data_IF_460922566518
#
_entry.id   IF_460922566518
#
_cell.length_a   1.000
_cell.length_b   1.000
_cell.length_c   1.000
_cell.angle_alpha   90.00
_cell.angle_beta   90.00
_cell.angle_gamma   90.00
#
_symmetry.space_group_name_H-M   'P 1'
#
loop_
_entity.id
_entity.type
_entity.pdbx_description
1 polymer ?
#
# COMPACT_ATOMS: atom_id res chain seq x y z
N UNK A 1 10.92 -25.07 -9.54
CA UNK A 1 10.30 -26.16 -8.48
C UNK A 1 8.92 -24.83 -8.01
N UNK A 2 7.89 -25.01 -7.61
CA UNK A 2 6.46 -23.91 -7.30
C UNK A 2 6.42 -23.62 -5.84
N UNK A 3 6.88 -22.37 -5.67
CA UNK A 3 6.72 -21.47 -4.52
C UNK A 3 6.00 -22.66 -2.81
N UNK A 4 4.98 -23.29 -3.22
CA UNK A 4 3.99 -23.87 -2.44
C UNK A 4 4.85 -25.26 -1.93
N UNK A 5 5.81 -25.67 -2.76
CA UNK A 5 6.28 -26.69 -2.57
C UNK A 5 7.54 -26.58 -1.60
N UNK A 6 8.41 -25.32 -1.39
CA UNK A 6 9.18 -25.21 -1.06
C UNK A 6 9.17 -25.20 0.63
N UNK A 7 10.29 -25.43 1.13
CA UNK A 7 10.66 -25.31 2.60
C UNK A 7 10.79 -24.35 2.58
N UNK A 8 10.03 -23.64 4.31
CA UNK A 8 10.07 -22.23 4.75
C UNK A 8 9.70 -21.20 3.52
N UNK A 9 8.80 -21.61 2.77
CA UNK A 9 8.09 -21.09 1.98
C UNK A 9 8.00 -19.04 2.12
N UNK A 10 7.13 -19.17 2.98
CA UNK A 10 6.79 -17.92 4.07
C UNK A 10 7.82 -16.62 3.88
N UNK A 11 9.44 -17.09 3.97
CA UNK A 11 10.42 -16.21 4.51
C UNK A 11 11.03 -15.98 3.12
N UNK A 12 11.20 -16.60 2.09
CA UNK A 12 12.01 -16.96 0.97
C UNK A 12 12.53 -15.42 0.26
N UNK A 13 11.56 -14.55 -0.07
CA UNK A 13 11.56 -13.41 0.06
C UNK A 13 12.55 -12.34 0.55
N UNK A 14 12.39 -12.83 1.83
CA UNK A 14 13.14 -11.75 3.04
C UNK A 14 14.25 -12.14 2.83
N UNK A 15 15.03 -13.74 2.72
CA UNK A 15 15.89 -14.07 2.46
C UNK A 15 16.66 -13.13 1.79
N UNK A 16 16.44 -13.11 0.13
CA UNK A 16 17.05 -12.47 -0.81
C UNK A 16 16.89 -11.07 -0.92
N UNK A 17 15.90 -10.58 -0.04
CA UNK A 17 15.71 -8.71 -0.09
C UNK A 17 16.95 -8.78 1.07
N UNK A 18 17.33 -9.31 2.45
CA UNK A 18 18.60 -9.01 2.83
C UNK A 18 19.46 -9.39 2.29
N UNK A 19 20.24 -9.77 1.83
CA UNK A 19 21.51 -9.32 0.44
C UNK A 19 21.21 -8.15 -0.41
N UNK A 20 20.11 -7.51 -0.68
CA UNK A 20 19.77 -6.37 -1.19
C UNK A 20 20.09 -4.82 -0.35
N UNK A 21 19.96 -5.31 1.03
CA UNK A 21 19.67 -4.59 2.01
C UNK A 21 20.62 -2.90 2.17
N UNK A 22 22.06 -3.38 1.90
CA UNK A 22 23.05 -2.20 1.93
C UNK A 22 23.30 -1.59 0.34
N UNK A 23 22.61 -1.96 -0.86
CA UNK A 23 22.39 -1.54 -1.81
C UNK A 23 21.52 -0.61 -2.14
N UNK A 24 20.13 -0.15 -1.39
CA UNK A 24 19.39 0.08 -1.67
C UNK A 24 18.76 0.92 -0.19
N UNK A 25 18.43 2.64 0.01
CA UNK A 25 17.46 2.72 0.94
C UNK A 25 16.14 2.48 1.01
N UNK A 26 15.27 2.59 -0.37
CA UNK A 26 14.14 2.22 0.34
C UNK A 26 13.96 1.00 -1.02
N UNK A 27 13.12 -0.35 -0.54
CA UNK A 27 12.84 -1.83 -1.73
C UNK A 27 11.48 -1.31 -1.42
N UNK A 28 10.24 -1.47 -2.68
CA UNK A 28 9.34 -0.95 -2.53
C UNK A 28 8.36 -2.65 -3.55
N UNK A 29 7.50 -3.01 -2.72
CA UNK A 29 7.17 -4.41 -3.07
C UNK A 29 5.74 -4.38 -3.33
N UNK A 30 5.43 -4.16 -4.87
CA UNK A 30 3.94 -4.54 -5.27
C UNK A 30 3.59 -5.59 -5.14
N UNK A 31 2.15 -5.36 -4.60
CA UNK A 31 1.62 -6.94 -4.20
C UNK A 31 0.23 -6.79 -5.85
N UNK A 32 -0.02 -7.96 -5.64
CA UNK A 32 -1.08 -8.16 -6.27
C UNK A 32 -2.66 -8.44 -5.08
N UNK A 33 -3.90 -7.96 -5.64
CA UNK A 33 -4.79 -7.67 -5.06
C UNK A 33 -5.31 -9.25 -4.33
N UNK A 34 -4.48 -10.00 -4.00
CA UNK A 34 -4.31 -11.45 -3.11
C UNK A 34 -4.00 -11.64 -2.22
N UNK A 35 -4.72 -12.18 -1.09
CA UNK A 35 -4.11 -12.83 0.11
C UNK A 35 -2.91 -14.12 0.20
N UNK A 36 -2.96 -14.38 -1.07
CA UNK A 36 -1.94 -15.51 -1.07
C UNK A 36 -0.83 -15.46 -0.68
N UNK A 37 0.36 -16.42 -1.23
CA UNK A 37 1.27 -17.22 -0.44
C UNK A 37 2.47 -16.12 -1.08
N UNK A 38 2.32 -15.44 -2.21
CA UNK A 38 3.44 -14.21 -2.74
C UNK A 38 2.96 -12.65 -1.19
N UNK A 39 1.91 -12.67 -1.35
CA UNK A 39 1.48 -11.66 -0.45
C UNK A 39 1.76 -11.90 1.54
N UNK A 40 2.42 -12.97 1.98
CA UNK A 40 2.34 -13.59 2.83
C UNK A 40 4.30 -13.71 3.26
N UNK A 41 4.60 -13.47 1.77
CA UNK A 41 6.13 -13.21 1.69
C UNK A 41 6.74 -11.86 1.43
N UNK A 42 5.95 -11.30 0.83
CA UNK A 42 5.92 -9.35 1.14
C UNK A 42 5.42 -9.45 2.33
N UNK A 43 4.90 -9.19 3.18
CA UNK A 43 4.44 -9.18 4.27
C UNK A 43 5.85 -9.52 5.57
N UNK A 44 6.10 -10.71 5.14
CA UNK A 44 7.12 -11.54 5.92
C UNK A 44 8.38 -10.70 5.89
N UNK A 45 8.53 -10.07 4.44
CA UNK A 45 9.95 -9.04 4.46
C UNK A 45 9.88 -8.14 4.67
N UNK A 46 8.60 -7.15 4.63
CA UNK A 46 8.52 -5.65 4.64
C UNK A 46 8.89 -5.17 6.14
N UNK A 47 9.62 -4.43 6.06
CA UNK A 47 9.29 -3.55 7.48
C UNK A 47 8.00 -3.24 7.96
N UNK A 48 7.23 -2.38 6.66
CA UNK A 48 6.09 -1.69 7.30
C UNK A 48 4.82 -1.51 5.61
N UNK A 49 3.95 -1.36 5.75
CA UNK A 49 2.86 -1.81 4.78
C UNK A 49 2.23 -0.28 4.27
N UNK A 50 2.05 -0.06 3.56
CA UNK A 50 1.24 1.03 3.04
C UNK A 50 0.27 0.60 2.45
N UNK A 51 -1.36 0.80 2.75
CA UNK A 51 -2.29 0.36 2.39
C UNK A 51 -3.12 1.39 1.19
N UNK A 52 -2.98 1.43 -0.11
CA UNK A 52 -4.00 1.83 -0.84
C UNK A 52 -5.20 1.50 -0.72
N UNK A 53 -6.26 2.65 -0.93
CA UNK A 53 -7.99 2.34 -0.49
C UNK A 53 -8.69 3.05 -1.18
N UNK A 54 -9.65 2.29 -2.22
CA UNK A 54 -10.67 3.34 -2.84
C UNK A 54 -11.60 3.72 -1.81
N UNK A 55 -12.20 4.38 -1.88
CA UNK A 55 -13.54 4.59 -1.00
C UNK A 55 -14.70 4.65 -1.51
N UNK A 56 -14.80 2.94 -2.06
CA UNK A 56 -16.14 2.01 -1.97
C UNK A 56 -16.88 1.68 -0.92
N UNK A 57 -17.54 0.90 -0.97
CA UNK A 57 -18.63 0.49 0.03
C UNK A 57 -18.10 -0.90 0.40
N UNK A 58 -17.48 -1.49 -0.55
CA UNK A 58 -16.70 -2.68 -0.32
C UNK A 58 -15.55 -2.74 0.52
N UNK A 59 -14.76 -1.45 0.81
CA UNK A 59 -13.22 -1.24 0.80
C UNK A 59 -13.06 -1.79 2.82
N UNK A 60 -13.91 -1.69 3.47
CA UNK A 60 -13.81 -1.79 4.50
C UNK A 60 -13.89 -3.18 5.01
N UNK A 61 -14.77 -4.00 4.51
CA UNK A 61 -14.50 -5.01 4.54
C UNK A 61 -13.15 -5.90 3.81
N UNK A 62 -12.71 -5.44 2.62
CA UNK A 62 -11.20 -5.68 2.20
C UNK A 62 -10.27 -5.46 3.32
N UNK A 63 -10.33 -4.26 3.35
CA UNK A 63 -9.48 -3.75 4.79
C UNK A 63 -9.63 -4.92 6.35
N UNK A 64 -10.54 -5.03 6.64
CA UNK A 64 -10.83 -6.07 7.55
C UNK A 64 -9.72 -7.69 7.14
N UNK A 65 -10.39 -7.71 6.14
CA UNK A 65 -9.31 -9.51 5.52
C UNK A 65 -7.93 -8.97 5.60
N UNK A 66 -7.52 -8.27 5.04
CA UNK A 66 -6.08 -7.44 5.37
C UNK A 66 -5.31 -7.28 6.67
N UNK A 67 -6.25 -7.08 7.41
CA UNK A 67 -5.70 -6.41 9.03
C UNK A 67 -5.59 -8.32 9.73
N UNK A 68 -6.60 -8.84 9.30
CA UNK A 68 -6.42 -10.43 9.55
C UNK A 68 -5.72 -11.22 9.19
N UNK A 69 -4.82 -11.35 7.78
CA UNK A 69 -3.74 -11.33 7.45
C UNK A 69 -2.41 -10.96 7.55
N UNK A 70 -2.91 -9.66 8.07
CA UNK A 70 -1.30 -8.64 8.98
C UNK A 70 -1.14 -9.11 10.49
N UNK A 71 -1.90 -9.84 11.22
CA UNK A 71 -2.14 -9.73 12.12
C UNK A 71 -1.72 -11.24 12.35
N UNK A 72 -1.53 -12.22 11.85
CA UNK A 72 -1.20 -13.26 11.44
C UNK A 72 -0.22 -13.39 11.16
N UNK A 73 0.62 -13.06 10.11
CA UNK A 73 2.22 -12.58 9.80
C UNK A 73 2.52 -12.20 11.04
N UNK A 74 2.38 -10.80 11.51
CA UNK A 74 2.94 -10.12 12.38
C UNK A 74 3.35 -11.20 13.88
N UNK A 75 2.23 -11.92 14.51
CA UNK A 75 2.34 -12.75 15.64
C UNK A 75 3.43 -13.84 15.32
N UNK A 76 3.28 -14.36 13.73
CA UNK A 76 4.73 -15.84 13.88
C UNK A 76 5.29 -15.93 12.96
N UNK A 77 5.75 -14.69 11.94
CA UNK A 77 6.65 -14.40 10.79
C UNK A 77 7.56 -12.65 10.85
N UNK A 78 6.65 -12.37 11.50
CA UNK A 78 7.39 -10.40 11.68
C UNK A 78 7.00 -10.00 12.64
N UNK A 79 7.42 -10.28 13.65
CA UNK A 79 7.09 -9.38 14.58
C UNK A 79 7.08 -7.82 14.69
N UNK A 80 7.77 -7.44 13.79
CA UNK A 80 8.29 -6.03 13.72
C UNK A 80 7.18 -5.05 12.94
N UNK A 81 6.87 -6.08 11.75
CA UNK A 81 5.92 -5.32 10.82
C UNK A 81 5.11 -4.15 11.63
N UNK A 82 5.15 -3.35 10.69
CA UNK A 82 4.47 -1.75 10.56
C UNK A 82 3.41 -1.57 9.78
N UNK A 83 2.38 -0.76 9.83
CA UNK A 83 1.50 -0.11 9.56
C UNK A 83 1.85 1.22 8.94
N UNK A 84 2.19 1.83 7.76
CA UNK A 84 2.68 2.74 7.87
C UNK A 84 1.30 3.84 7.62
N UNK A 85 0.37 3.85 6.83
CA UNK A 85 -1.45 3.96 6.65
C UNK A 85 -1.89 3.78 5.60
N UNK A 86 -3.07 4.01 5.87
CA UNK A 86 -4.04 3.98 4.75
C UNK A 86 -3.92 5.55 3.93
N UNK A 87 -3.99 5.32 2.57
CA UNK A 87 -3.81 6.35 1.60
C UNK A 87 -4.95 6.30 0.74
N UNK A 88 -6.35 7.21 0.52
CA UNK A 88 -7.18 6.56 -0.51
C UNK A 88 -6.61 7.38 -1.61
N UNK A 89 -6.93 6.08 -2.70
CA UNK A 89 -6.70 6.32 -4.50
C UNK A 89 -7.87 6.02 -5.17
N UNK A 90 -8.24 6.82 -6.44
CA UNK A 90 -8.93 6.76 -6.90
C UNK A 90 -10.13 8.17 -6.63
N UNK A 91 -9.97 8.81 -5.81
CA UNK A 91 -10.62 9.53 -4.81
C UNK A 91 -11.38 10.61 -5.82
N UNK A 92 -12.63 10.74 -5.46
CA UNK A 92 -13.70 11.60 -6.56
C UNK A 92 -14.48 12.50 -5.38
N UNK A 93 -13.76 13.31 -4.84
CA UNK A 93 -13.97 14.07 -3.86
C UNK A 93 -15.38 14.81 -4.04
N UNK A 94 -16.01 15.33 -5.40
CA UNK A 94 -16.94 15.53 -5.55
C UNK A 94 -18.32 14.22 -5.57
N UNK A 95 -17.57 13.25 -5.16
CA UNK A 95 -19.26 11.82 -5.21
C UNK A 95 -19.21 12.12 -3.32
N UNK A 96 -20.58 12.26 -3.16
CA UNK A 96 -21.10 11.80 -1.87
C UNK A 96 -20.68 10.82 -1.53
N UNK A 97 -20.90 9.46 -2.32
CA UNK A 97 -20.67 8.33 -1.68
C UNK A 97 -18.67 8.16 -1.38
N UNK A 98 -17.83 8.60 -2.17
CA UNK A 98 -16.91 9.26 -1.64
C UNK A 98 -16.73 9.10 -0.73
N UNK A 99 -17.00 10.75 -0.56
CA UNK A 99 -16.99 11.18 1.01
C UNK A 99 -17.42 10.57 2.55
N UNK A 100 -18.76 9.53 2.02
CA UNK A 100 -19.28 8.96 2.90
C UNK A 100 -18.41 7.70 3.46
N UNK A 101 -17.88 6.83 2.35
CA UNK A 101 -17.09 5.97 2.58
C UNK A 101 -15.70 6.07 3.65
N UNK A 102 -14.96 7.12 3.07
CA UNK A 102 -14.14 8.06 3.36
C UNK A 102 -14.08 7.71 5.06
N UNK A 103 -15.04 8.93 5.35
CA UNK A 103 -15.83 8.92 6.44
C UNK A 103 -15.86 7.87 7.48
N UNK A 104 -16.74 6.89 7.02
CA UNK A 104 -16.70 5.35 7.82
C UNK A 104 -15.52 5.07 8.04
N UNK A 105 -14.61 4.91 7.36
CA UNK A 105 -13.16 4.22 7.53
C UNK A 105 -12.57 5.08 8.38
N UNK A 106 -12.47 6.11 8.57
CA UNK A 106 -11.65 7.18 9.34
C UNK A 106 -12.13 7.00 10.54
N UNK A 107 -13.37 6.65 11.08
CA UNK A 107 -14.58 6.42 12.20
C UNK A 107 -13.62 5.33 12.73
N UNK A 108 -13.90 4.22 11.71
CA UNK A 108 -13.64 2.87 12.37
C UNK A 108 -11.91 2.49 12.75
N UNK A 109 -11.32 3.14 11.92
CA UNK A 109 -9.72 2.76 11.83
C UNK A 109 -9.00 3.92 12.42
N UNK A 110 -9.06 5.18 12.33
CA UNK A 110 -8.27 6.82 12.36
C UNK A 110 -7.86 6.92 13.54
N UNK A 111 -8.24 5.79 14.70
CA UNK A 111 -7.57 5.97 15.81
C UNK A 111 -6.61 4.60 16.27
N UNK A 112 -6.73 4.44 15.36
CA UNK A 112 -5.45 2.94 15.86
C UNK A 112 -4.33 3.03 14.37
N UNK A 113 -4.77 3.20 13.27
CA UNK A 113 -4.12 3.36 11.86
C UNK A 113 -4.12 4.79 11.60
N UNK A 114 -3.04 5.08 10.92
CA UNK A 114 -2.58 6.31 10.14
C UNK A 114 -3.45 6.16 9.17
N UNK A 115 -4.02 7.65 8.38
CA UNK A 115 -4.60 7.74 7.54
C UNK A 115 -3.98 9.00 6.66
N UNK A 116 -3.46 9.04 6.04
CA UNK A 116 -2.98 9.96 5.19
C UNK A 116 -4.04 10.98 4.84
N UNK A 117 -3.41 12.19 5.53
CA UNK A 117 -4.28 13.71 4.82
C UNK A 117 -4.78 13.77 3.45
N UNK A 118 -3.99 13.29 2.81
CA UNK A 118 -3.85 13.48 0.83
C UNK A 118 -4.33 11.89 0.54
N UNK A 119 -5.02 12.10 -1.30
CA UNK A 119 -5.74 11.40 -1.54
C UNK A 119 -5.38 11.47 -2.83
N UNK A 120 -4.72 10.42 -3.46
CA UNK A 120 -4.52 10.02 -4.84
C UNK A 120 -6.13 10.44 -5.85
N UNK A 121 -5.90 11.27 -6.75
CA UNK A 121 -6.96 11.42 -7.36
C UNK A 121 -7.37 10.19 -8.26
N UNK A 122 -8.69 10.08 -9.17
CA UNK A 122 -8.96 9.97 -10.25
C UNK A 122 -8.99 10.52 -11.35
N UNK A 123 -7.25 10.72 -12.11
CA UNK A 123 -7.72 11.72 -12.91
C UNK A 123 -6.97 10.65 -14.23
N UNK A 124 -6.89 11.04 -15.35
CA UNK A 124 -6.83 10.68 -16.99
C UNK A 124 -5.19 10.55 -17.06
N UNK A 125 -4.88 11.47 -17.08
CA UNK A 125 -3.03 11.52 -16.67
C UNK A 125 -2.51 10.24 -16.15
N UNK A 126 -2.89 9.75 -14.64
CA UNK A 126 -2.74 8.77 -14.14
C UNK A 126 -2.66 7.64 -15.02
N UNK A 127 -3.77 7.28 -14.94
CA UNK A 127 -3.92 6.31 -16.20
C UNK A 127 -2.75 6.11 -17.24
N UNK A 128 -2.97 7.17 -18.43
CA UNK A 128 -2.12 7.56 -19.35
C UNK A 128 -0.64 7.06 -19.21
N UNK A 129 0.08 7.56 -17.81
CA UNK A 129 1.11 6.75 -17.36
C UNK A 129 2.05 5.44 -17.64
N UNK A 130 0.48 5.12 -17.03
CA UNK A 130 1.05 3.18 -17.16
C UNK A 130 0.95 3.15 -18.54
N UNK A 131 0.49 3.43 -19.57
CA UNK A 131 0.24 2.87 -20.91
C UNK A 131 1.65 3.57 -21.64
N UNK A 132 1.92 4.89 -21.17
CA UNK A 132 3.41 5.20 -21.94
C UNK A 132 4.81 4.52 -20.99
N UNK A 133 4.58 4.07 -19.69
CA UNK A 133 5.39 3.24 -19.44
C UNK A 133 6.50 4.03 -18.62
N UNK A 134 5.80 5.87 -17.93
CA UNK A 134 6.39 7.01 -17.65
C UNK A 134 6.27 7.10 -16.64
N UNK A 135 6.77 8.14 -15.42
CA UNK A 135 6.55 8.55 -14.13
C UNK A 135 5.64 9.32 -14.35
N UNK A 136 4.34 9.75 -13.86
CA UNK A 136 3.79 11.18 -13.44
C UNK A 136 4.18 12.25 -13.02
N UNK A 137 5.33 12.32 -12.67
CA UNK A 137 6.20 13.30 -12.41
C UNK A 137 6.82 13.76 -13.80
N UNK A 138 7.60 12.85 -15.28
CA UNK A 138 7.61 13.42 -16.29
C UNK A 138 6.68 13.52 -17.13
N UNK A 139 5.60 13.56 -16.41
CA UNK A 139 4.24 13.07 -17.78
C UNK A 139 3.71 14.53 -17.41
N UNK A 140 3.68 14.78 -16.26
CA UNK A 140 2.06 15.96 -15.63
C UNK A 140 3.35 16.46 -14.37
N UNK A 141 3.92 16.62 -14.16
CA UNK A 141 5.08 17.12 -12.83
C UNK A 141 4.46 18.14 -12.33
N UNK A 142 3.40 18.81 -13.15
CA UNK A 142 3.05 20.51 -12.05
C UNK A 142 1.57 20.18 -11.60
N UNK A 143 1.02 18.44 -12.23
CA UNK A 143 -0.85 18.19 -12.09
C UNK A 143 -0.67 18.00 -10.99
N UNK A 144 -2.25 17.44 -10.70
CA UNK A 144 -2.68 17.55 -9.39
C UNK A 144 -2.46 15.98 -9.09
N UNK A 145 -2.31 15.21 -9.71
CA UNK A 145 -1.81 13.51 -9.67
C UNK A 145 -0.05 13.86 -9.12
N UNK A 146 0.65 14.16 -10.22
CA UNK A 146 2.31 14.40 -9.51
C UNK A 146 1.99 14.86 -8.11
N UNK A 147 1.38 16.33 -8.02
CA UNK A 147 1.35 16.75 -6.48
C UNK A 147 0.63 16.11 -5.61
N UNK A 148 0.12 15.08 -5.58
CA UNK A 148 -0.49 14.14 -4.86
C UNK A 148 0.67 12.75 -4.23
N UNK A 149 1.02 12.94 -5.50
CA UNK A 149 2.44 11.54 -5.05
C UNK A 149 3.53 12.08 -4.35
N UNK A 150 3.52 13.30 -4.67
CA UNK A 150 4.57 14.28 -3.87
C UNK A 150 4.53 13.93 -2.41
N UNK A 151 3.13 14.92 -2.10
CA UNK A 151 2.97 14.50 -1.11
C UNK A 151 2.78 13.49 -0.15
N UNK A 152 2.47 12.19 -0.75
CA UNK A 152 2.27 10.48 -0.20
C UNK A 152 3.86 10.61 0.38
N UNK A 153 4.59 10.55 -0.72
CA UNK A 153 6.18 10.10 -0.47
C UNK A 153 6.59 11.04 0.47
N UNK A 154 6.36 12.87 0.92
CA UNK A 154 6.86 13.13 1.97
C UNK A 154 6.70 13.01 3.12
N UNK A 155 4.73 12.59 2.79
CA UNK A 155 4.77 12.12 4.18
C UNK A 155 5.08 10.86 4.61
N UNK A 156 5.43 9.46 3.95
CA UNK A 156 6.05 8.25 3.95
C UNK A 156 7.72 8.47 4.30
N UNK A 157 8.38 10.04 4.08
CA UNK A 157 9.62 10.21 4.41
C UNK A 157 9.52 10.61 5.75
N UNK A 158 8.49 11.12 6.23
CA UNK A 158 8.65 12.39 7.66
C UNK A 158 8.86 10.63 8.59
N UNK A 159 8.49 9.78 8.45
CA UNK A 159 7.97 8.44 9.47
C UNK A 159 9.13 6.92 9.11
N UNK A 160 9.73 7.23 8.05
CA UNK A 160 10.94 6.26 7.67
C UNK A 160 12.35 5.92 8.73
#
# INVERSE_FOLDING_TARGET
MSLIMAEDREIILREYLMLLKEDYDFMIIDCMPSLGMLTINALTAADSVLIPMEPEYYAADGLMELLKVYSAIKAKFNPDLKIEGIVFTFDTPTFNNSKRNKKAVINAYGDKIRIFKESIPRAVTIAETASEGISIFAYDGSGKGAQSYQKLVEGVLDHA
#
